data_IF_064141269145
#
_entry.id   IF_064141269145
#
_cell.length_a   1.000
_cell.length_b   1.000
_cell.length_c   1.000
_cell.angle_alpha   90.00
_cell.angle_beta   90.00
_cell.angle_gamma   90.00
#
_symmetry.space_group_name_H-M   'P 1'
#
loop_
_entity.id
_entity.type
_entity.pdbx_description
1 polymer ?
#
# COMPACT_ATOMS: atom_id res chain seq x y z
N UNK A 1 17.99 -34.11 -1.81
CA UNK A 1 17.86 -33.49 -1.10
C UNK A 1 18.25 -32.04 -1.68
N UNK A 2 17.13 -31.24 -2.10
CA UNK A 2 17.22 -29.96 -2.78
C UNK A 2 18.23 -28.74 -1.78
N UNK A 3 19.09 -28.32 -2.30
CA UNK A 3 19.73 -27.20 -1.40
C UNK A 3 18.77 -25.71 -1.17
N UNK A 4 18.56 -25.31 0.36
CA UNK A 4 18.01 -24.05 0.66
C UNK A 4 18.59 -23.00 0.11
N UNK A 5 17.74 -22.14 -0.31
CA UNK A 5 18.18 -20.56 -0.82
C UNK A 5 17.33 -19.62 -1.00
N UNK A 6 17.67 -17.91 -0.27
CA UNK A 6 16.78 -17.12 -0.25
C UNK A 6 15.96 -17.04 -1.19
N UNK A 7 14.52 -16.52 -2.24
CA UNK A 7 14.59 -16.09 -3.23
C UNK A 7 15.31 -14.77 -3.91
N UNK A 8 15.38 -14.20 -5.19
CA UNK A 8 15.75 -13.39 -5.24
C UNK A 8 14.98 -12.28 -4.95
N UNK A 9 15.62 -11.07 -4.66
CA UNK A 9 14.93 -9.38 -4.42
C UNK A 9 13.29 -9.18 -5.00
N UNK A 10 12.43 -8.49 -4.92
CA UNK A 10 11.74 -8.04 -5.56
C UNK A 10 11.01 -6.58 -5.50
N UNK A 11 10.52 -6.49 -6.79
CA UNK A 11 10.13 -4.68 -7.17
C UNK A 11 9.30 -4.67 -6.32
N UNK A 12 9.38 -3.69 -5.63
CA UNK A 12 8.12 -2.74 -4.51
C UNK A 12 7.39 -2.08 -5.11
N UNK A 13 5.87 -2.63 -5.63
CA UNK A 13 5.07 -1.73 -5.92
C UNK A 13 3.73 -1.62 -4.60
N UNK A 14 3.44 0.08 -4.80
CA UNK A 14 2.45 0.59 -3.84
C UNK A 14 1.37 1.01 -4.77
N UNK A 15 0.29 0.98 -4.77
CA UNK A 15 -1.23 1.10 -4.84
C UNK A 15 -1.99 1.93 -4.20
N UNK A 16 -1.99 3.49 -5.04
CA UNK A 16 -2.59 4.45 -3.64
C UNK A 16 -4.07 4.69 -4.21
N UNK A 17 -4.86 4.72 -3.36
CA UNK A 17 -6.00 6.05 -3.84
C UNK A 17 -6.95 6.52 -2.88
N UNK A 18 -7.73 7.45 -3.09
CA UNK A 18 -7.99 8.32 -2.66
C UNK A 18 -8.72 9.71 -3.51
N UNK A 19 -9.54 10.31 -2.38
CA UNK A 19 -10.52 11.62 -2.94
C UNK A 19 -9.68 12.89 -3.12
N UNK A 20 -8.66 12.90 -2.59
CA UNK A 20 -8.21 14.06 -2.32
C UNK A 20 -6.57 13.20 -2.60
N UNK A 21 -6.33 14.49 -4.28
CA UNK A 21 -4.90 14.29 -4.96
C UNK A 21 -4.01 14.83 -4.36
N UNK A 22 -3.54 15.61 -3.68
CA UNK A 22 -2.79 16.23 -2.74
C UNK A 22 -1.81 15.13 -1.70
N UNK A 23 -2.72 14.23 -1.59
CA UNK A 23 -2.39 13.08 -0.76
C UNK A 23 -1.09 12.11 -1.33
N UNK A 24 -1.20 12.00 -2.71
CA UNK A 24 -0.50 11.40 -3.31
C UNK A 24 0.97 11.81 -3.35
N UNK A 25 1.30 13.14 -3.74
CA UNK A 25 2.55 14.05 -3.63
C UNK A 25 3.00 13.96 -1.87
N UNK A 26 2.45 13.97 -0.76
CA UNK A 26 2.33 14.11 0.40
C UNK A 26 2.92 12.29 1.02
N UNK A 27 2.15 11.25 0.68
CA UNK A 27 2.42 10.30 0.45
C UNK A 27 3.45 9.41 -0.53
N UNK A 28 3.76 10.07 -1.45
CA UNK A 28 4.79 9.56 -2.13
C UNK A 28 6.23 9.91 -1.34
N UNK A 29 6.01 11.17 -0.57
CA UNK A 29 7.31 11.93 0.10
C UNK A 29 7.58 11.00 1.79
N UNK A 30 6.91 10.29 2.24
CA UNK A 30 6.74 9.22 3.48
C UNK A 30 7.45 8.06 2.92
N UNK A 31 6.66 7.51 1.45
CA UNK A 31 7.09 6.30 1.53
C UNK A 31 8.38 6.55 0.64
N UNK A 32 9.09 7.17 0.56
CA UNK A 32 10.30 7.52 -0.14
C UNK A 32 10.93 7.58 1.00
N UNK A 33 11.03 8.30 2.12
CA UNK A 33 11.61 8.09 3.65
C UNK A 33 12.19 6.35 3.77
N UNK A 34 10.78 5.61 3.78
CA UNK A 34 10.81 4.37 4.32
C UNK A 34 11.50 2.89 3.59
N UNK A 35 10.93 3.44 2.05
CA UNK A 35 11.25 2.28 1.01
C UNK A 35 12.38 2.71 -0.13
N UNK A 36 13.02 3.69 0.12
CA UNK A 36 13.75 4.55 -0.92
C UNK A 36 12.93 5.34 -2.56
N UNK A 37 14.22 5.69 -2.96
CA UNK A 37 13.44 6.58 -4.46
C UNK A 37 12.38 5.52 -5.22
N UNK A 38 11.27 6.68 -5.76
CA UNK A 38 10.35 6.21 -6.45
C UNK A 38 11.11 6.18 -7.98
N UNK A 39 10.87 5.20 -8.73
CA UNK A 39 11.33 5.69 -10.29
C UNK A 39 10.31 5.34 -11.10
N UNK A 40 9.36 4.72 -11.14
CA UNK A 40 7.96 4.60 -11.97
C UNK A 40 6.92 5.25 -11.04
N UNK A 41 6.07 6.18 -11.84
CA UNK A 41 4.93 6.64 -11.39
C UNK A 41 3.84 6.42 -12.34
N UNK A 42 2.67 5.70 -12.16
CA UNK A 42 1.94 6.00 -12.85
C UNK A 42 0.65 7.41 -13.39
N UNK A 43 -0.03 7.54 -14.65
CA UNK A 43 -0.63 8.63 -14.14
C UNK A 43 -1.98 8.11 -13.40
N UNK A 44 -2.57 9.23 -13.18
CA UNK A 44 -3.85 9.38 -12.07
C UNK A 44 -4.76 8.90 -13.40
N UNK A 45 -5.25 7.75 -12.35
CA UNK A 45 -6.84 7.07 -12.84
C UNK A 45 -7.85 7.12 -12.31
N UNK A 46 -9.11 7.16 -12.41
CA UNK A 46 -10.16 7.06 -11.95
C UNK A 46 -10.28 5.54 -10.99
N UNK A 47 -10.88 5.00 -9.70
CA UNK A 47 -11.28 3.89 -9.19
C UNK A 47 -12.51 4.35 -9.13
N UNK A 48 -12.79 3.54 -9.97
CA UNK A 48 -14.49 3.49 -10.25
C UNK A 48 -15.03 2.21 -10.33
N UNK A 49 -14.27 1.46 -9.48
CA UNK A 49 -14.41 -0.14 -9.52
C UNK A 49 -15.67 -0.56 -8.14
N UNK A 50 -16.10 0.27 -7.28
CA UNK A 50 -17.02 -0.06 -6.52
C UNK A 50 -17.04 1.64 -5.31
N UNK A 51 -17.95 1.57 -5.03
CA UNK A 51 -18.64 2.66 -4.19
C UNK A 51 -18.40 2.15 -2.32
N UNK A 52 -18.02 1.13 -2.17
CA UNK A 52 -18.03 0.50 -0.98
C UNK A 52 -16.83 1.61 -0.01
N UNK A 53 -15.74 2.59 -0.61
CA UNK A 53 -14.99 3.30 -0.14
C UNK A 53 -15.72 4.79 0.09
N UNK A 54 -16.44 4.78 -0.31
CA UNK A 54 -17.23 6.97 -0.58
C UNK A 54 -17.60 6.94 0.71
N UNK A 55 -18.15 6.36 1.66
CA UNK A 55 -18.39 6.83 2.84
C UNK A 55 -17.42 7.24 3.86
N UNK A 56 -15.95 6.77 3.24
CA UNK A 56 -14.86 6.54 4.21
C UNK A 56 -13.98 7.74 3.65
N UNK A 57 -13.78 8.09 2.23
CA UNK A 57 -12.79 8.44 1.30
C UNK A 57 -13.81 9.68 0.94
N UNK A 58 -14.76 9.83 0.53
CA UNK A 58 -15.52 10.97 0.27
C UNK A 58 -15.62 10.04 -1.61
N UNK A 59 -16.27 10.77 -2.31
CA UNK A 59 -16.28 10.06 -3.95
C UNK A 59 -15.23 10.68 -5.06
N UNK A 60 -15.70 10.02 -5.93
CA UNK A 60 -14.40 10.47 -7.49
C UNK A 60 -13.00 9.90 -6.62
N UNK A 61 -12.84 8.35 -6.10
CA UNK A 61 -11.31 8.15 -6.03
C UNK A 61 -10.93 8.14 -7.16
N UNK A 62 -9.68 8.64 -7.12
CA UNK A 62 -8.28 8.49 -7.67
C UNK A 62 -7.23 7.77 -7.44
N UNK A 63 -6.85 6.82 -8.10
CA UNK A 63 -5.79 5.89 -7.99
C UNK A 63 -4.12 6.21 -8.58
N UNK A 64 -3.21 6.14 -7.95
CA UNK A 64 -1.72 6.12 -8.30
C UNK A 64 -1.11 4.77 -8.26
N UNK A 65 -0.18 4.00 -9.22
CA UNK A 65 0.90 2.89 -8.76
C UNK A 65 2.21 3.44 -8.58
N UNK A 66 2.92 3.44 -7.50
CA UNK A 66 4.51 3.86 -7.51
C UNK A 66 5.35 2.75 -7.40
N UNK A 67 6.16 2.52 -8.22
CA UNK A 67 7.29 1.78 -8.06
C UNK A 67 8.73 2.19 -7.47
N UNK A 68 9.54 1.32 -6.28
CA UNK A 68 10.46 1.86 -6.13
C UNK A 68 11.96 0.88 -6.35
N UNK A 69 12.82 1.82 -6.70
CA UNK A 69 14.28 1.65 -7.06
C UNK A 69 14.90 0.57 -6.03
N UNK A 70 14.57 0.58 -5.32
CA UNK A 70 15.51 -0.79 -3.84
C UNK A 70 14.74 -1.47 -3.85
N UNK A 71 14.96 -2.98 -4.70
CA UNK A 71 14.49 -4.25 -4.36
C UNK A 71 13.88 -4.89 -2.93
N UNK A 72 13.37 -5.23 -2.35
CA UNK A 72 13.02 -6.21 -1.13
C UNK A 72 13.11 -7.01 -0.75
N UNK A 73 13.34 -8.04 -0.10
CA UNK A 73 13.05 -9.07 0.37
C UNK A 73 11.63 -9.65 0.15
N UNK A 74 11.17 -10.98 -0.33
CA UNK A 74 10.11 -11.14 -0.75
C UNK A 74 9.16 -11.26 0.43
N UNK A 75 10.36 -11.64 1.89
CA UNK A 75 9.44 -12.11 3.18
C UNK A 75 8.86 -10.66 3.86
N UNK A 76 9.70 -9.66 3.29
CA UNK A 76 9.50 -8.23 4.13
C UNK A 76 8.06 -7.71 3.25
N UNK A 77 7.12 -8.68 2.78
CA UNK A 77 5.73 -8.04 2.31
C UNK A 77 4.80 -7.77 3.62
N UNK A 78 5.29 -8.62 4.30
CA UNK A 78 4.16 -8.39 5.71
C UNK A 78 4.17 -7.08 6.41
N UNK A 79 5.81 -7.17 6.92
CA UNK A 79 6.37 -5.71 7.60
C UNK A 79 5.88 -4.53 7.21
N UNK A 80 6.44 -4.49 5.49
CA UNK A 80 5.31 -3.46 4.55
C UNK A 80 4.34 -2.90 5.00
N UNK A 81 3.20 -3.93 4.92
CA UNK A 81 2.02 -3.68 4.77
C UNK A 81 1.38 -2.96 6.08
N UNK A 82 2.15 -3.60 7.17
CA UNK A 82 1.99 -3.18 8.75
C UNK A 82 2.10 -1.48 8.92
N UNK A 83 3.54 -1.42 8.30
CA UNK A 83 3.89 0.10 8.06
C UNK A 83 3.12 0.91 7.42
N UNK A 84 2.45 0.17 5.49
CA UNK A 84 1.52 1.09 5.64
C UNK A 84 0.29 1.10 6.34
N UNK A 85 -0.19 0.07 6.69
CA UNK A 85 -2.01 0.03 7.40
C UNK A 85 -1.17 1.05 8.69
N UNK A 86 -0.14 1.53 9.41
CA UNK A 86 0.26 2.38 10.41
C UNK A 86 -0.28 4.09 9.60
N UNK A 87 0.58 4.09 8.34
CA UNK A 87 0.74 4.95 7.75
C UNK A 87 -1.05 5.95 6.88
N UNK A 88 -1.71 4.42 6.78
CA UNK A 88 -3.05 4.79 6.86
C UNK A 88 -4.05 5.64 7.78
N UNK A 89 -3.66 5.08 9.16
CA UNK A 89 -3.95 5.42 10.15
C UNK A 89 -3.47 7.00 11.05
N UNK A 90 -2.36 6.97 10.10
CA UNK A 90 -1.51 8.29 10.82
C UNK A 90 -2.00 9.56 10.51
N UNK A 91 -3.04 10.10 10.24
CA UNK A 91 -3.16 11.35 9.86
C UNK A 91 -2.60 12.43 10.03
N UNK A 92 -1.65 12.50 9.12
CA UNK A 92 -0.71 13.91 9.16
C UNK A 92 -1.07 15.30 9.60
N UNK A 93 -2.67 15.08 9.76
CA UNK A 93 -3.22 16.63 10.44
C UNK A 93 -3.51 15.79 11.82
N UNK A 94 -3.01 16.26 13.03
CA UNK A 94 -3.84 16.18 14.47
C UNK A 94 -4.20 17.08 14.75
N UNK A 95 -4.66 18.46 14.14
CA UNK A 95 -5.05 20.09 14.44
C UNK A 95 -6.83 19.74 14.51
N UNK A 96 -7.12 18.57 13.09
CA UNK A 96 -8.56 18.25 13.86
C UNK A 96 -8.74 17.23 14.65
N UNK A 97 -8.57 17.19 15.71
CA UNK A 97 -8.55 15.92 16.19
C UNK A 97 -9.78 15.80 17.78
N UNK A 98 -10.80 17.16 17.69
CA UNK A 98 -11.68 17.17 18.65
C UNK A 98 -12.64 16.66 18.99
N UNK A 99 -13.38 16.80 17.62
CA UNK A 99 -14.46 16.23 17.44
C UNK A 99 -15.06 15.09 16.65
N UNK A 100 -14.48 14.43 16.11
CA UNK A 100 -14.65 13.24 15.27
C UNK A 100 -14.74 11.76 15.97
N UNK A 101 -15.83 11.73 15.71
CA UNK A 101 -16.08 10.54 16.46
C UNK A 101 -15.83 8.79 15.58
N UNK A 102 -15.45 9.09 14.66
CA UNK A 102 -14.88 7.90 13.48
C UNK A 102 -13.94 8.32 12.78
N UNK A 103 -12.60 7.81 13.36
CA UNK A 103 -11.67 7.94 12.13
C UNK A 103 -11.50 6.97 10.76
N UNK A 104 -12.07 8.57 10.24
CA UNK A 104 -12.20 7.78 8.71
C UNK A 104 -10.91 8.50 8.17
N UNK A 105 -10.21 6.90 7.47
CA UNK A 105 -8.77 7.19 6.91
C UNK A 105 -8.84 7.89 5.63
N UNK A 106 -8.06 8.25 4.95
CA UNK A 106 -7.97 9.69 3.78
C UNK A 106 -7.35 8.68 2.96
N UNK A 107 -6.37 7.79 2.64
CA UNK A 107 -5.81 7.18 1.68
C UNK A 107 -5.70 5.50 2.15
N UNK A 108 -5.83 5.43 1.00
CA UNK A 108 -5.33 3.34 1.11
C UNK A 108 -3.97 3.56 0.69
N UNK A 109 -3.07 2.27 1.28
CA UNK A 109 -1.43 1.94 0.57
C UNK A 109 -2.34 0.56 0.33
N UNK A 110 -1.74 0.16 -0.53
CA UNK A 110 -2.03 -1.64 -0.74
C UNK A 110 -0.01 -1.36 -1.44
N UNK A 111 0.76 -2.08 -0.61
CA UNK A 111 2.27 -2.91 -0.87
C UNK A 111 1.80 -4.19 -1.70
N UNK A 112 2.86 -4.14 -2.64
CA UNK A 112 2.85 -5.58 -3.06
C UNK A 112 4.23 -6.17 -3.94
N UNK A 113 4.46 -7.11 -4.62
CA UNK A 113 5.96 -6.95 -5.49
C UNK A 113 5.71 -7.50 -6.59
N UNK A 114 6.35 -7.35 -7.52
CA UNK A 114 6.62 -7.99 -8.70
C UNK A 114 8.01 -8.56 -8.84
N UNK A 115 7.74 -9.69 -9.43
CA UNK A 115 8.97 -10.43 -9.83
C UNK A 115 8.89 -10.89 -11.29
N UNK A 116 9.75 -11.17 -11.95
CA UNK A 116 9.62 -11.75 -14.11
C UNK A 116 8.49 -12.49 -13.37
N UNK A 117 7.84 -13.39 -13.04
CA UNK A 117 6.90 -14.08 -13.09
C UNK A 117 5.49 -14.31 -12.03
N UNK A 118 5.84 -13.41 -10.78
CA UNK A 118 4.68 -12.88 -10.16
C UNK A 118 4.06 -11.83 -9.62
N UNK A 119 3.31 -11.56 -9.55
CA UNK A 119 3.15 -10.04 -9.10
C UNK A 119 1.63 -10.87 -7.32
N UNK A 120 2.36 -10.07 -6.57
CA UNK A 120 1.78 -10.23 -5.48
C UNK A 120 1.04 -9.31 -4.58
N UNK A 121 0.06 -9.20 -3.46
CA UNK A 121 -0.66 -8.47 -3.01
C UNK A 121 -0.78 -8.58 -1.38
N UNK A 122 0.23 -7.54 -0.47
CA UNK A 122 -0.30 -7.99 1.09
C UNK A 122 -1.93 -7.64 1.13
N UNK A 123 -2.32 -8.50 2.26
CA UNK A 123 -4.08 -8.29 2.87
C UNK A 123 -3.75 -8.90 4.16
N UNK A 124 -4.39 -8.06 4.84
CA UNK A 124 -4.95 -8.02 6.22
C UNK A 124 -6.23 -9.07 6.00
N UNK A 125 -7.00 -9.47 4.64
CA UNK A 125 -7.69 -10.57 4.94
C UNK A 125 -7.79 -11.67 4.17
N UNK A 126 -8.21 -12.85 4.61
CA UNK A 126 -7.51 -14.31 4.44
C UNK A 126 -8.54 -15.23 3.75
N UNK A 127 -7.99 -14.55 2.39
CA UNK A 127 -9.26 -14.66 0.65
C UNK A 127 -8.78 -16.46 0.14
N UNK A 128 -9.74 -16.95 -0.56
CA UNK A 128 -9.75 -18.01 -0.64
C UNK A 128 -8.37 -18.76 -1.52
N UNK A 129 -7.38 -17.46 -2.40
CA UNK A 129 -6.45 -17.91 -2.80
C UNK A 129 -5.16 -17.33 -1.78
N UNK A 130 -5.26 -16.63 -0.66
CA UNK A 130 -4.43 -16.12 -0.03
C UNK A 130 -3.23 -17.26 1.08
N UNK A 131 -2.29 -16.83 0.60
CA UNK A 131 -1.27 -17.69 1.45
C UNK A 131 -1.05 -16.73 2.96
N UNK A 132 -0.67 -17.52 3.94
CA UNK A 132 -0.24 -16.69 5.19
C UNK A 132 1.07 -16.45 5.02
N UNK A 133 1.89 -14.72 5.17
CA UNK A 133 2.86 -14.61 5.40
C UNK A 133 3.89 -14.75 6.58
N UNK A 134 2.88 -13.62 7.45
CA UNK A 134 3.22 -13.17 9.03
C UNK A 134 2.35 -12.30 9.10
N UNK A 135 2.64 -12.54 10.74
CA UNK A 135 1.54 -11.44 11.83
C UNK A 135 0.40 -10.78 11.03
N UNK A 136 -0.23 -11.75 10.78
CA UNK A 136 -2.11 -11.76 10.25
C UNK A 136 -2.36 -10.99 9.09
N UNK A 137 -1.02 -10.81 8.10
CA UNK A 137 -0.81 -10.61 6.96
C UNK A 137 -0.61 -11.81 5.91
N UNK A 138 -1.27 -11.76 5.05
CA UNK A 138 -1.45 -12.86 3.83
C UNK A 138 -1.60 -12.01 2.36
N UNK A 139 -1.03 -12.84 1.19
CA UNK A 139 -1.13 -12.84 -0.03
C UNK A 139 -1.77 -13.40 -1.08
#
# INVERSE_FOLDING_TARGET
MGKIFLPKPAKLIISMFTSDKCLFTLYKEVLIKRFGEVDIESDTQPFNFTDYYEEEFGANLMQKLFSFSTLIRQDELAEIKIITNSLENNNIDKSIKKNITHHKRKINLDPGYITLNKYILASTKNGPSRIYLNQGIYA
#
